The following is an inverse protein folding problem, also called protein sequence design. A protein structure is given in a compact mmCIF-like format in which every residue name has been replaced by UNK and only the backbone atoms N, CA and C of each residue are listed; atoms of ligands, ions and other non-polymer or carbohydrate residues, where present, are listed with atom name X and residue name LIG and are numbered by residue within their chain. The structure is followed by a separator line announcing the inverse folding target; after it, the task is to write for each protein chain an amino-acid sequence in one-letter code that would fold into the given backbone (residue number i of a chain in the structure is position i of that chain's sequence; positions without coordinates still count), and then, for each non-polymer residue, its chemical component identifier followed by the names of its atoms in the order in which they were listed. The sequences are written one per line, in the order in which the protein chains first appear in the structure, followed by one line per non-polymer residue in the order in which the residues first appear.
data_IF_483749395722
#
_entry.id   IF_483749395722
#
_cell.length_a   1.000
_cell.length_b   1.000
_cell.length_c   1.000
_cell.angle_alpha   90.00
_cell.angle_beta   90.00
_cell.angle_gamma   90.00
#
_symmetry.space_group_name_H-M   'P 1'
#
loop_
_entity.id
_entity.type
_entity.pdbx_description
1 polymer ?
#
# COMPACT_ATOMS: atom_id res chain seq x y z
N UNK A 1 -14.50 -27.31 8.42
CA UNK A 1 -13.45 -29.16 8.20
C UNK A 1 -12.62 -28.81 7.33
N UNK A 2 -10.95 -28.78 7.15
CA UNK A 2 -10.50 -29.70 7.76
C UNK A 2 -9.18 -29.32 9.10
N UNK A 3 -9.31 -29.32 10.22
CA UNK A 3 -8.37 -29.02 10.81
C UNK A 3 -7.49 -30.14 10.93
N UNK A 4 -7.82 -31.44 10.31
CA UNK A 4 -6.61 -32.34 9.93
C UNK A 4 -5.56 -31.95 8.97
N UNK A 5 -5.96 -31.25 7.76
CA UNK A 5 -6.03 -30.76 7.06
C UNK A 5 -4.23 -29.86 7.46
N UNK A 6 -4.84 -28.94 8.26
CA UNK A 6 -3.89 -27.79 8.71
C UNK A 6 -2.67 -28.46 9.73
N UNK A 7 -2.99 -30.07 10.50
CA UNK A 7 -2.03 -30.00 11.63
C UNK A 7 -1.17 -31.09 10.35
N UNK A 8 -1.75 -31.47 9.30
CA UNK A 8 -0.56 -31.88 8.27
C UNK A 8 0.32 -30.55 7.32
N UNK A 9 -0.53 -29.52 7.26
CA UNK A 9 0.27 -28.59 6.83
C UNK A 9 1.19 -27.61 7.85
N UNK A 10 1.11 -27.68 8.87
CA UNK A 10 2.04 -27.73 10.14
C UNK A 10 3.18 -28.78 10.72
N UNK A 11 2.72 -30.04 10.15
CA UNK A 11 3.71 -31.29 10.27
C UNK A 11 4.88 -31.51 8.63
N UNK A 12 4.66 -30.79 7.98
CA UNK A 12 4.95 -30.18 6.78
C UNK A 12 5.96 -28.96 6.39
N UNK A 13 5.82 -28.11 7.33
CA UNK A 13 6.85 -26.63 7.52
C UNK A 13 8.35 -27.08 7.80
N UNK A 14 8.69 -28.37 8.08
CA UNK A 14 10.22 -28.73 7.72
C UNK A 14 10.73 -28.93 6.45
N UNK A 15 9.93 -29.05 5.46
CA UNK A 15 10.65 -29.36 4.08
C UNK A 15 11.47 -28.40 3.42
N UNK A 16 12.09 -27.70 4.49
CA UNK A 16 13.58 -27.20 3.11
C UNK A 16 14.19 -29.03 3.28
N UNK A 17 14.57 -29.12 1.56
CA UNK A 17 15.78 -30.20 1.52
C UNK A 17 17.04 -30.04 2.25
N UNK A 18 17.67 -31.97 2.71
CA UNK A 18 18.49 -31.54 3.65
C UNK A 18 19.73 -31.17 2.53
N UNK A 19 20.84 -30.90 2.76
CA UNK A 19 21.56 -29.86 2.61
C UNK A 19 22.20 -30.08 0.77
N UNK A 20 21.64 -29.70 0.11
CA UNK A 20 21.70 -29.96 -1.70
C UNK A 20 22.18 -28.65 -1.63
N UNK A 21 22.97 -28.37 -2.00
CA UNK A 21 23.91 -26.08 -2.49
C UNK A 21 22.84 -25.76 -2.54
N UNK A 22 22.62 -24.71 -1.25
CA UNK A 22 21.54 -23.41 -0.95
C UNK A 22 21.42 -22.90 -2.22
N UNK A 23 20.36 -22.81 -2.67
CA UNK A 23 20.07 -21.92 -3.79
C UNK A 23 19.93 -20.22 -3.09
N UNK A 24 20.54 -19.77 -4.07
CA UNK A 24 20.84 -18.73 -3.79
C UNK A 24 19.05 -17.75 -3.70
N UNK A 25 19.13 -16.98 -2.75
CA UNK A 25 17.89 -16.40 -2.74
C UNK A 25 17.67 -15.31 -3.91
N UNK A 26 18.04 -14.97 -4.53
CA UNK A 26 18.15 -14.53 -5.68
C UNK A 26 17.98 -15.01 -7.31
N UNK A 27 18.02 -16.32 -7.10
CA UNK A 27 17.48 -17.13 -7.78
C UNK A 27 16.08 -18.26 -7.37
N UNK A 28 15.14 -17.71 -6.17
CA UNK A 28 14.20 -17.51 -5.61
C UNK A 28 13.60 -16.80 -6.58
N UNK A 29 12.67 -17.29 -7.58
CA UNK A 29 11.88 -16.59 -8.60
C UNK A 29 10.21 -16.20 -8.13
N UNK A 30 9.39 -17.13 -6.99
CA UNK A 30 8.36 -16.34 -6.02
C UNK A 30 9.06 -15.12 -5.13
N UNK A 31 10.33 -15.12 -4.39
CA UNK A 31 10.39 -14.62 -3.69
C UNK A 31 10.82 -12.97 -4.39
N UNK A 32 11.51 -13.45 -5.81
CA UNK A 32 11.98 -11.47 -6.35
C UNK A 32 11.02 -11.25 -7.36
N UNK A 33 9.53 -11.88 -7.05
CA UNK A 33 8.66 -11.14 -7.82
C UNK A 33 7.48 -10.59 -7.02
N UNK A 34 7.88 -10.79 -5.31
CA UNK A 34 7.51 -10.12 -4.66
C UNK A 34 8.07 -8.40 -4.51
N UNK A 35 8.87 -8.17 -4.96
CA UNK A 35 10.10 -7.65 -4.24
C UNK A 35 9.44 -5.82 -5.51
N UNK A 36 9.03 -6.28 -6.34
CA UNK A 36 8.04 -5.02 -7.23
C UNK A 36 7.03 -4.47 -6.61
N UNK A 37 6.08 -5.57 -6.16
CA UNK A 37 5.18 -4.66 -5.92
C UNK A 37 5.08 -4.85 -4.32
N UNK A 38 6.31 -4.68 -3.93
CA UNK A 38 6.29 -4.03 -2.59
C UNK A 38 7.31 -2.71 -2.86
N UNK A 39 7.75 -2.26 -3.72
CA UNK A 39 8.12 -0.92 -4.07
C UNK A 39 7.41 -0.62 -4.43
N UNK A 40 6.54 -0.76 -5.42
CA UNK A 40 5.56 0.40 -5.76
C UNK A 40 4.21 0.51 -4.76
N UNK A 41 4.29 -0.56 -4.17
CA UNK A 41 2.81 0.29 -3.15
C UNK A 41 3.59 0.97 -1.85
N UNK A 42 4.97 0.87 -1.64
CA UNK A 42 5.44 1.41 -1.07
C UNK A 42 6.07 2.93 -1.39
N UNK A 43 6.29 2.88 -2.53
CA UNK A 43 6.73 4.03 -3.32
C UNK A 43 5.03 5.28 -3.10
N UNK A 44 3.91 4.71 -3.72
CA UNK A 44 2.85 5.50 -3.34
C UNK A 44 2.38 5.57 -2.43
N UNK A 45 2.38 4.80 -1.03
CA UNK A 45 1.98 4.97 0.01
C UNK A 45 2.71 6.24 1.13
N UNK A 46 4.15 6.15 0.58
CA UNK A 46 4.70 7.39 0.77
C UNK A 46 5.08 8.72 -0.06
N UNK A 47 4.39 8.53 -1.08
CA UNK A 47 4.32 9.50 -2.09
C UNK A 47 2.55 10.45 -1.49
N UNK A 48 1.37 9.44 -1.76
CA UNK A 48 0.16 9.66 -0.96
C UNK A 48 0.26 9.95 0.74
N UNK A 49 1.31 10.01 1.54
CA UNK A 49 1.54 10.85 2.81
C UNK A 49 1.87 11.94 2.39
N UNK A 50 2.77 11.80 1.57
CA UNK A 50 3.53 13.76 0.96
C UNK A 50 2.24 14.26 0.49
N UNK A 51 1.56 14.15 -0.73
CA UNK A 51 0.72 14.59 -1.15
C UNK A 51 -0.74 14.86 -0.09
N UNK A 52 -1.07 14.34 0.67
CA UNK A 52 -2.05 14.71 1.54
C UNK A 52 -1.44 15.82 2.50
N UNK A 53 -0.52 15.40 2.80
CA UNK A 53 -0.10 16.73 4.06
C UNK A 53 -0.08 17.64 3.21
N UNK A 54 0.62 18.38 2.02
CA UNK A 54 0.59 19.49 1.14
C UNK A 54 -0.50 19.68 0.64
N UNK A 55 -1.67 18.94 0.02
CA UNK A 55 -2.67 19.32 -0.51
C UNK A 55 -3.78 20.03 1.00
N UNK A 56 -3.93 19.20 2.29
CA UNK A 56 -4.45 19.63 3.34
C UNK A 56 -4.20 21.21 3.52
N UNK A 57 -2.78 21.22 3.92
CA UNK A 57 -2.62 22.74 4.13
C UNK A 57 -2.73 24.01 3.04
N UNK A 58 -2.64 23.38 1.69
CA UNK A 58 -2.52 24.43 0.62
C UNK A 58 -4.06 25.16 0.73
N UNK A 59 -3.85 26.20 0.18
CA UNK A 59 -4.83 27.14 0.19
C UNK A 59 -6.15 26.26 -1.26
N UNK A 60 -7.30 26.43 -0.78
CA UNK A 60 -8.13 26.49 -1.64
C UNK A 60 -8.07 27.05 -2.90
N UNK A 61 -7.56 28.33 -2.79
CA UNK A 61 -7.32 29.08 -4.40
C UNK A 61 -6.76 28.09 -5.19
N UNK A 62 -5.80 27.44 -4.88
CA UNK A 62 -4.69 26.29 -5.96
C UNK A 62 -5.60 24.73 -5.37
N UNK A 63 -6.84 24.84 -4.98
CA UNK A 63 -7.37 23.28 -4.76
C UNK A 63 -7.10 22.49 -3.77
N UNK A 64 -6.39 23.20 -3.14
CA UNK A 64 -6.42 22.65 -1.51
C UNK A 64 -7.14 22.82 -0.38
N UNK A 65 -7.17 22.14 0.85
CA UNK A 65 -8.60 22.33 1.69
C UNK A 65 -8.20 23.47 2.44
N UNK A 66 -7.17 23.71 2.64
CA UNK A 66 -7.13 25.08 3.53
C UNK A 66 -6.94 24.95 5.02
N UNK A 67 -6.58 23.36 5.30
CA UNK A 67 -6.72 23.11 6.65
C UNK A 67 -5.47 23.91 7.69
N UNK A 68 -5.13 23.88 8.89
CA UNK A 68 -4.21 24.42 9.54
C UNK A 68 -3.41 23.02 10.32
N UNK A 69 -1.47 23.08 9.93
CA UNK A 69 -1.26 22.27 10.18
C UNK A 69 -1.61 21.12 11.14
N UNK A 70 -2.13 21.99 12.41
CA UNK A 70 -2.94 21.04 13.63
C UNK A 70 -3.58 20.33 13.49
N UNK A 71 -4.77 20.33 12.23
CA UNK A 71 -5.63 19.69 12.09
C UNK A 71 -5.32 18.46 10.66
N UNK A 72 -4.73 18.73 10.47
CA UNK A 72 -3.96 17.69 9.19
C UNK A 72 -2.97 16.95 10.05
N UNK A 73 -2.31 17.28 10.89
CA UNK A 73 -1.86 16.26 12.57
C UNK A 73 -2.80 15.62 13.23
N UNK A 74 -3.90 16.10 13.55
CA UNK A 74 -5.11 15.43 14.04
C UNK A 74 -5.77 14.21 12.86
N UNK A 75 -5.41 14.70 11.95
CA UNK A 75 -6.27 13.35 10.95
C UNK A 75 -5.54 12.70 10.34
N UNK A 76 -4.29 12.66 10.51
CA UNK A 76 -3.17 11.66 10.36
C UNK A 76 -2.87 11.15 11.75
N UNK A 77 -3.10 11.33 12.74
CA UNK A 77 -2.76 10.84 13.92
C UNK A 77 -3.75 10.08 14.22
N UNK A 78 -5.40 10.68 14.20
CA UNK A 78 -6.55 9.29 13.68
C UNK A 78 -6.01 8.55 12.54
N UNK A 79 -6.17 8.29 12.01
CA UNK A 79 -5.43 7.74 10.90
C UNK A 79 -4.37 6.75 11.49
N UNK A 80 -3.61 6.91 11.80
CA UNK A 80 -2.33 6.11 12.19
C UNK A 80 -3.18 5.28 13.77
N UNK A 81 -3.73 5.57 14.23
CA UNK A 81 -4.25 5.27 15.63
C UNK A 81 -5.33 4.02 15.39
N UNK A 82 -6.14 4.36 13.94
CA UNK A 82 -7.37 3.58 13.31
C UNK A 82 -6.52 2.66 13.10
N UNK A 83 -4.88 2.55 12.33
CA UNK A 83 -4.59 1.44 11.42
C UNK A 83 -3.88 0.79 13.00
N UNK A 84 -3.61 0.62 14.09
CA UNK A 84 -2.95 -0.22 14.89
C UNK A 84 -4.19 -0.81 14.86
N UNK A 85 -5.55 -0.28 15.42
CA UNK A 85 -6.78 -0.95 15.70
C UNK A 85 -7.09 -1.96 14.85
N UNK A 86 -7.04 -1.76 13.63
CA UNK A 86 -7.24 -2.78 12.24
C UNK A 86 -6.18 -3.88 12.10
N UNK A 87 -4.68 -3.73 12.50
CA UNK A 87 -4.04 -4.13 12.38
C UNK A 87 -3.71 -5.58 13.40
N UNK A 88 -4.15 -5.16 14.77
CA UNK A 88 -4.39 -5.65 15.81
C UNK A 88 -5.46 -6.97 16.14
N UNK A 89 -6.78 -6.14 15.31
CA UNK A 89 -8.19 -6.94 15.46
C UNK A 89 -9.22 -7.54 14.32
N UNK A 90 -8.65 -6.32 13.15
CA UNK A 90 -9.33 -6.87 11.97
C UNK A 90 -8.97 -7.64 11.36
N UNK A 91 -7.94 -7.24 11.13
CA UNK A 91 -6.69 -7.77 9.98
C UNK A 91 -7.11 -9.51 10.00
N UNK A 92 -7.00 -9.84 11.47
CA UNK A 92 -6.82 -11.21 11.37
C UNK A 92 -8.14 -11.74 10.53
N UNK A 93 -9.47 -11.64 11.05
CA UNK A 93 -10.20 -11.47 10.00
C UNK A 93 -10.74 -11.86 8.74
N UNK A 94 -10.20 -10.64 8.05
CA UNK A 94 -9.60 -10.05 6.58
C UNK A 94 -9.03 -11.57 6.14
N UNK A 95 -7.62 -11.72 6.55
CA UNK A 95 -6.87 -12.94 6.02
C UNK A 95 -7.70 -14.07 6.11
N UNK A 96 -8.16 -14.30 7.12
CA UNK A 96 -8.56 -15.98 7.12
C UNK A 96 -9.75 -15.84 6.28
N UNK A 97 -10.60 -15.06 5.85
CA UNK A 97 -11.96 -15.18 4.93
C UNK A 97 -11.61 -15.11 3.69
N UNK A 98 -10.55 -14.18 3.29
CA UNK A 98 -10.02 -13.78 1.72
C UNK A 98 -8.93 -14.23 1.42
N UNK A 99 -8.39 -14.72 1.98
CA UNK A 99 -6.82 -14.87 2.26
C UNK A 99 -5.49 -13.80 1.73
N UNK A 100 -4.42 -14.36 2.01
CA UNK A 100 -2.97 -13.14 1.30
C UNK A 100 -3.40 -12.38 0.54
N UNK A 101 -3.38 -12.77 -0.56
CA UNK A 101 -3.38 -12.17 -2.35
C UNK A 101 -4.68 -11.81 -2.64
N UNK A 102 -6.05 -12.32 -2.29
CA UNK A 102 -6.85 -11.68 -2.76
C UNK A 102 -7.82 -10.45 -1.88
N UNK A 103 -6.96 -10.57 -0.40
CA UNK A 103 -6.91 -9.34 0.53
C UNK A 103 -6.11 -8.16 -0.09
N UNK A 104 -4.93 -8.63 -0.61
CA UNK A 104 -4.31 -7.29 -1.27
C UNK A 104 -4.98 -6.94 -2.27
N UNK A 105 -5.25 -7.36 -3.46
CA UNK A 105 -5.69 -7.38 -4.60
C UNK A 105 -6.76 -6.28 -4.66
N UNK A 106 -7.47 -6.90 -3.51
CA UNK A 106 -9.21 -6.21 -3.16
C UNK A 106 -8.89 -4.83 -2.86
N UNK A 107 -8.22 -4.76 -1.64
CA UNK A 107 -7.34 -3.84 -1.05
C UNK A 107 -7.32 -2.71 -1.66
N UNK A 108 -6.72 -3.01 -3.09
CA UNK A 108 -5.64 -1.96 -3.79
C UNK A 108 -6.82 -1.10 -4.44
N UNK A 109 -7.33 -2.49 -4.86
CA UNK A 109 -8.89 -1.97 -6.14
C UNK A 109 -9.58 -1.14 -5.19
N UNK A 110 -10.03 -1.20 -4.32
CA UNK A 110 -10.94 -0.22 -3.15
C UNK A 110 -10.22 1.00 -3.07
N UNK A 111 -8.71 0.71 -2.92
CA UNK A 111 -8.02 1.75 -2.10
C UNK A 111 -8.11 3.26 -3.31
N UNK A 112 -7.95 2.67 -4.72
CA UNK A 112 -8.21 3.28 -6.34
C UNK A 112 -9.58 4.13 -5.86
N UNK A 113 -10.76 3.13 -5.65
CA UNK A 113 -12.11 4.06 -5.56
C UNK A 113 -11.93 5.07 -4.76
N UNK A 114 -11.53 4.92 -3.43
CA UNK A 114 -11.10 5.94 -2.52
C UNK A 114 -10.44 6.80 -3.14
N UNK A 115 -9.39 7.03 -3.69
CA UNK A 115 -8.11 8.13 -4.06
C UNK A 115 -9.09 9.03 -5.20
N UNK A 116 -9.95 8.17 -5.96
CA UNK A 116 -10.76 8.75 -7.16
C UNK A 116 -11.70 9.77 -6.38
N UNK A 117 -12.18 9.31 -4.74
CA UNK A 117 -13.05 10.41 -4.53
C UNK A 117 -12.28 11.36 -3.94
N UNK A 118 -10.93 11.96 -3.58
CA UNK A 118 -10.03 12.82 -2.99
C UNK A 118 -10.50 14.14 -3.56
N UNK A 119 -10.67 14.25 -4.92
CA UNK A 119 -10.33 15.94 -5.55
C UNK A 119 -11.86 16.08 -5.14
N UNK A 120 -12.90 15.36 -5.24
CA UNK A 120 -14.31 15.81 -4.69
C UNK A 120 -14.46 16.38 -3.23
N UNK A 121 -13.96 16.16 -2.72
CA UNK A 121 -13.22 16.83 -1.32
C UNK A 121 -13.40 18.36 -0.75
N UNK A 122 -13.12 19.25 -2.13
CA UNK A 122 -12.55 19.80 -2.47
C UNK A 122 -14.04 21.26 -2.36
N UNK A 123 -14.93 20.29 -2.79
CA UNK A 123 -16.32 20.69 -2.79
C UNK A 123 -16.95 20.62 -1.76
N UNK A 124 -16.63 20.49 0.06
CA UNK A 124 -17.13 20.42 1.18
C UNK A 124 -16.40 21.14 1.89
N UNK A 125 -16.61 22.00 3.12
CA UNK A 125 -17.09 22.73 3.53
C UNK A 125 -16.75 22.46 5.32
N UNK A 126 -16.02 22.99 6.16
CA UNK A 126 -16.41 22.50 7.66
C UNK A 126 -16.34 21.06 8.15
N UNK A 127 -17.42 20.48 9.21
CA UNK A 127 -17.26 19.57 9.73
C UNK A 127 -17.53 18.25 8.51
N UNK A 128 -18.50 18.58 7.64
CA UNK A 128 -18.60 17.53 6.73
C UNK A 128 -17.05 17.36 6.11
N UNK A 129 -15.78 18.06 5.97
CA UNK A 129 -14.60 17.82 4.97
C UNK A 129 -14.07 17.49 5.75
N UNK A 130 -14.33 17.87 7.18
CA UNK A 130 -12.91 17.19 8.13
C UNK A 130 -13.34 15.52 8.54
N UNK A 131 -14.71 15.07 8.35
CA UNK A 131 -15.14 13.62 8.53
C UNK A 131 -15.10 12.81 7.48
N UNK A 132 -15.10 13.40 5.97
CA UNK A 132 -15.08 12.77 4.70
C UNK A 132 -13.09 12.50 4.69
N UNK A 133 -12.29 13.43 5.12
CA UNK A 133 -11.42 13.41 5.33
C UNK A 133 -10.71 12.36 6.15
N UNK A 134 -10.87 12.40 7.15
CA UNK A 134 -10.73 11.62 8.51
C UNK A 134 -11.42 10.14 7.89
N UNK A 135 -12.49 9.77 7.79
CA UNK A 135 -12.65 8.75 7.18
C UNK A 135 -12.15 8.07 6.06
N UNK A 136 -12.17 8.95 4.97
CA UNK A 136 -11.16 8.61 3.80
C UNK A 136 -9.60 8.14 4.02
N UNK A 137 -8.65 8.70 4.93
CA UNK A 137 -7.92 8.78 5.95
C UNK A 137 -7.56 7.47 6.37
N UNK A 138 -8.76 7.10 7.22
CA UNK A 138 -8.39 5.52 7.92
C UNK A 138 -8.87 4.68 7.30
N UNK A 139 -9.63 4.36 6.40
CA UNK A 139 -10.05 3.78 5.07
C UNK A 139 -8.25 3.17 4.78
N UNK A 140 -7.96 4.37 3.62
CA UNK A 140 -6.90 4.31 3.06
C UNK A 140 -5.91 3.66 3.85
N UNK A 141 -5.53 3.77 5.16
CA UNK A 141 -4.59 3.17 6.08
C UNK A 141 -4.69 2.12 6.31
N UNK A 142 -6.14 1.76 6.26
CA UNK A 142 -6.43 0.04 6.57
C UNK A 142 -6.39 -0.89 5.40
N UNK A 143 -6.49 0.08 3.98
CA UNK A 143 -6.29 -1.09 3.03
C UNK A 143 -4.88 -0.76 2.75
N UNK A 144 -3.97 0.08 2.99
CA UNK A 144 -2.64 -0.20 2.48
C UNK A 144 -1.77 -0.94 3.26
N UNK A 145 -2.24 -1.16 4.78
CA UNK A 145 -1.92 -2.06 5.43
C UNK A 145 -2.28 -3.31 5.06
N UNK A 146 -3.18 -3.62 4.87
CA UNK A 146 -3.85 -4.82 4.10
C UNK A 146 -3.01 -5.43 2.82
N UNK A 147 -2.69 -4.52 1.89
CA UNK A 147 -1.88 -4.68 0.97
C UNK A 147 -0.74 -5.34 1.66
N UNK A 148 0.45 -4.21 2.34
CA UNK A 148 1.94 -4.27 2.64
C UNK A 148 2.08 -5.37 3.67
N UNK A 149 1.20 -5.98 4.03
CA UNK A 149 1.00 -7.21 5.26
C UNK A 149 1.08 -8.53 4.79
N UNK A 150 0.04 -8.43 3.34
CA UNK A 150 -0.07 -9.48 2.30
C UNK A 150 1.30 -9.74 1.75
N UNK A 151 1.74 -8.41 1.18
CA UNK A 151 3.06 -9.06 0.71
C UNK A 151 4.42 -9.17 0.98
N UNK A 152 4.33 -8.66 2.41
CA UNK A 152 5.48 -9.18 3.89
C UNK A 152 5.16 -10.81 4.03
N UNK A 153 3.63 -10.86 3.60
CA UNK A 153 3.37 -12.67 3.88
C UNK A 153 3.66 -13.44 3.11
N UNK A 154 3.78 -12.78 1.87
CA UNK A 154 3.95 -13.71 0.86
C UNK A 154 5.80 -13.89 0.25
N UNK A 155 6.49 -12.65 0.90
CA UNK A 155 7.77 -12.75 1.18
C UNK A 155 8.41 -14.25 1.71
N UNK A 156 7.52 -13.49 3.10
CA UNK A 156 8.00 -14.95 4.14
C UNK A 156 7.70 -16.14 4.19
N UNK A 157 6.89 -16.25 3.38
CA UNK A 157 5.86 -17.87 2.73
C UNK A 157 6.33 -18.26 1.81
N UNK A 158 7.33 -17.52 0.85
CA UNK A 158 8.51 -17.91 -0.04
C UNK A 158 9.98 -18.20 0.08
N UNK A 159 10.48 -17.75 1.25
CA UNK A 159 11.82 -18.25 2.16
C UNK A 159 11.56 -19.33 3.19
N UNK A 160 13.13 -20.14 2.93
CA UNK A 160 13.27 -20.98 4.36
C UNK A 160 13.16 -20.19 5.47
N UNK A 161 13.36 -20.46 6.99
CA UNK A 161 12.96 -20.03 8.06
C UNK A 161 14.53 -19.04 8.30
N UNK A 162 15.94 -19.48 7.51
CA UNK A 162 16.69 -19.47 7.82
C UNK A 162 17.59 -18.08 6.87
N UNK A 163 16.71 -17.88 5.86
CA UNK A 163 16.54 -16.73 4.87
C UNK A 163 15.89 -16.04 4.98
N UNK A 164 15.32 -15.82 5.58
CA UNK A 164 14.29 -14.53 6.07
C UNK A 164 14.75 -13.64 6.61
N UNK A 165 15.85 -13.80 7.53
CA UNK A 165 16.51 -11.90 7.87
C UNK A 165 16.99 -11.69 6.79
N UNK A 166 17.73 -12.32 5.26
CA UNK A 166 18.45 -12.11 4.52
C UNK A 166 17.56 -11.03 3.79
N UNK A 167 16.73 -12.34 3.41
CA UNK A 167 15.69 -11.73 2.22
C UNK A 167 14.62 -10.49 2.63
N UNK A 168 14.44 -10.20 3.83
CA UNK A 168 13.62 -9.12 4.54
C UNK A 168 14.90 -7.71 4.41
N UNK A 169 15.81 -8.36 4.75
CA UNK A 169 16.67 -7.26 4.51
C UNK A 169 17.12 -6.63 3.23
N UNK A 170 17.06 -7.25 2.46
CA UNK A 170 17.23 -6.84 0.88
C UNK A 170 16.41 -6.48 -0.10
N UNK A 171 14.41 -6.61 0.92
CA UNK A 171 13.45 -5.90 0.72
C UNK A 171 12.88 -4.89 0.77
N UNK A 172 13.49 -4.64 2.43
CA UNK A 172 13.49 -3.76 3.02
C UNK A 172 14.60 -2.48 2.46
N UNK A 173 15.93 -3.06 2.14
CA UNK A 173 16.46 -1.68 1.43
C UNK A 173 16.01 -1.42 -0.32
N UNK A 174 15.52 -2.38 -0.57
CA UNK A 174 14.77 -2.01 -2.11
C UNK A 174 13.59 -0.68 -2.32
N UNK A 175 12.64 -1.36 -1.02
CA UNK A 175 11.70 -0.50 -0.57
C UNK A 175 12.02 0.73 0.08
N UNK A 176 13.07 0.60 0.57
CA UNK A 176 13.32 2.02 1.50
C UNK A 176 14.16 3.28 0.38
N UNK A 177 14.71 2.54 -0.88
CA UNK A 177 15.23 3.29 -2.11
C UNK A 177 13.80 3.67 -2.43
N UNK A 178 13.14 3.34 -2.71
CA UNK A 178 11.68 3.79 -3.75
C UNK A 178 11.17 4.46 -2.87
N UNK A 179 10.93 4.68 -1.30
CA UNK A 179 10.45 5.71 -0.49
C UNK A 179 11.28 6.77 -0.32
N UNK A 180 12.97 6.73 -0.35
CA UNK A 180 13.06 7.86 -0.68
C UNK A 180 12.82 9.08 -1.76
N UNK A 181 12.54 8.42 -2.81
CA UNK A 181 12.48 9.43 -4.31
C UNK A 181 11.00 9.75 -4.36
N UNK A 182 9.92 9.01 -3.70
CA UNK A 182 8.70 9.16 -3.16
C UNK A 182 8.36 10.97 -2.86
N UNK A 183 8.80 11.47 -1.84
CA UNK A 183 8.76 13.10 -1.36
C UNK A 183 8.83 14.08 -2.83
N UNK A 184 10.38 13.39 -3.09
CA UNK A 184 10.65 14.37 -4.48
C UNK A 184 9.84 14.17 -5.61
N UNK A 185 9.02 13.10 -5.65
CA UNK A 185 8.54 13.10 -7.15
C UNK A 185 6.81 14.06 -6.70
N UNK A 186 6.71 13.29 -5.65
CA UNK A 186 5.44 14.12 -4.83
C UNK A 186 5.12 15.70 -4.64
N UNK A 187 5.78 16.41 -4.07
CA UNK A 187 6.48 17.77 -3.96
C UNK A 187 6.59 18.24 -5.45
N UNK A 188 7.54 17.82 -6.53
CA UNK A 188 7.51 18.17 -7.88
C UNK A 188 6.14 18.07 -8.39
N UNK A 189 5.14 16.77 -8.74
CA UNK A 189 3.89 16.95 -8.83
C UNK A 189 2.97 17.86 -8.61
N UNK A 190 3.32 17.96 -7.10
CA UNK A 190 1.77 18.80 -6.37
C UNK A 190 2.34 20.17 -7.12
N UNK A 191 3.35 21.12 -6.85
CA UNK A 191 4.49 22.13 -7.71
C UNK A 191 3.95 22.60 -8.77
N UNK A 192 3.89 21.66 -9.18
CA UNK A 192 3.26 21.74 -10.92
C UNK A 192 1.82 21.66 -11.21
N UNK A 193 1.07 20.94 -10.72
CA UNK A 193 -0.48 20.68 -9.81
C UNK A 193 -0.94 22.12 -9.41
N UNK A 194 -0.20 22.90 -8.64
CA UNK A 194 -0.54 24.15 -8.52
C UNK A 194 -0.53 25.01 -9.03
N UNK A 195 0.26 25.36 -10.17
CA UNK A 195 0.01 26.14 -11.75
C UNK A 195 -0.94 26.00 -12.30
N UNK A 196 -1.59 24.53 -12.17
CA UNK A 196 -2.58 24.64 -13.67
C UNK A 196 -3.81 24.74 -13.50
N UNK A 197 -4.16 25.25 -12.13
CA UNK A 197 -5.41 25.70 -11.70
C UNK A 197 -7.08 26.03 -12.46
N UNK A 198 -6.15 27.27 -14.12
CA UNK A 198 -6.56 27.87 -14.53
C UNK A 198 -7.08 26.75 -15.97
N UNK A 199 -7.42 25.77 -16.56
CA UNK A 199 -7.49 24.69 -17.19
C UNK A 199 -8.49 24.04 -17.02
N UNK A 200 -9.88 23.82 -18.20
CA UNK A 200 -11.37 23.56 -17.97
C UNK A 200 -11.01 21.72 -18.37
N UNK A 201 -10.16 21.32 -18.56
CA UNK A 201 -9.34 19.46 -18.68
C UNK A 201 -8.63 19.41 -17.29
N UNK A 202 -8.99 18.54 -16.52
CA UNK A 202 -8.04 18.07 -15.43
C UNK A 202 -7.93 19.27 -14.91
N UNK A 203 -8.07 20.03 -13.86
CA UNK A 203 -7.78 20.76 -13.39
C UNK A 203 -6.68 20.34 -11.65
N UNK A 204 -5.69 21.04 -11.96
CA UNK A 204 -4.55 20.11 -10.92
C UNK A 204 -4.30 19.42 -9.72
N UNK A 205 -5.79 19.93 -8.94
CA UNK A 205 -5.90 18.29 -7.71
C UNK A 205 -5.84 17.50 -8.44
N UNK A 206 -7.33 17.53 -9.60
CA UNK A 206 -7.64 16.01 -10.16
C UNK A 206 -5.98 15.16 -10.64
N UNK A 207 -4.99 15.75 -11.44
CA UNK A 207 -4.06 15.17 -12.01
C UNK A 207 -2.94 14.50 -10.81
N UNK A 208 -3.23 14.89 -9.68
CA UNK A 208 -2.50 14.44 -8.62
C UNK A 208 -2.32 13.47 -8.18
N UNK A 209 -4.34 13.38 -8.26
CA UNK A 209 -4.80 12.06 -6.99
C UNK A 209 -4.70 10.51 -8.28
N UNK A 210 -4.86 11.32 -10.01
CA UNK A 210 -5.20 10.53 -10.84
C UNK A 210 -3.40 9.65 -10.66
N UNK A 211 -2.44 11.13 -11.34
CA UNK A 211 -1.11 10.24 -10.90
C UNK A 211 -1.13 9.13 -9.90
N UNK A 212 -1.38 9.67 -9.03
CA UNK A 212 -1.47 8.41 -7.70
C UNK A 212 -1.94 6.78 -8.03
N UNK A 213 -3.40 7.31 -8.54
CA UNK A 213 -4.28 6.06 -8.72
C UNK A 213 -3.70 5.64 -9.94
N UNK A 214 -3.04 5.89 -10.84
CA UNK A 214 -2.16 5.19 -11.95
C UNK A 214 -0.97 4.67 -10.95
N UNK A 215 -0.33 4.88 -10.18
CA UNK A 215 0.73 4.47 -9.50
C UNK A 215 0.35 3.43 -8.98
N UNK A 216 -0.99 3.20 -8.11
CA UNK A 216 -1.37 2.56 -7.49
C UNK A 216 -2.07 1.07 -8.59
N UNK A 217 -2.72 1.21 -9.19
CA UNK A 217 -2.48 0.72 -10.78
C UNK A 217 -1.71 -0.11 -11.00
N UNK A 218 -0.04 0.71 -11.58
CA UNK A 218 0.52 -0.44 -11.49
C UNK A 218 1.36 -1.15 -10.50
N UNK A 219 0.70 -0.65 -9.36
CA UNK A 219 1.17 -1.95 -7.90
C UNK A 219 0.13 -2.87 -8.37
N UNK A 220 -1.21 -2.47 -8.43
CA UNK A 220 -2.32 -3.95 -8.37
C UNK A 220 -1.92 -5.03 -9.67
N UNK A 221 -1.57 -3.93 -11.02
CA UNK A 221 -1.12 -5.03 -11.88
C UNK A 221 0.27 -5.74 -12.12
N UNK A 222 0.79 -5.21 -10.58
CA UNK A 222 2.38 -5.86 -10.49
C UNK A 222 1.90 -7.22 -9.27
N UNK A 223 0.61 -7.36 -9.16
CA UNK A 223 0.23 -8.35 -8.14
C UNK A 223 -0.49 -9.42 -8.82
N UNK A 224 -0.81 -9.49 -10.50
CA UNK A 224 -1.22 -9.96 -11.36
C UNK A 224 0.04 -11.30 -12.13
N UNK A 225 -0.43 -12.74 -12.81
CA UNK A 225 0.59 -12.88 -13.65
C UNK A 225 0.83 -12.36 -14.78
N UNK A 226 1.99 -12.16 -15.87
CA UNK A 226 2.83 -12.83 -14.89
C UNK A 226 3.95 -12.15 -13.76
N UNK A 227 3.68 -10.89 -13.46
CA UNK A 227 4.39 -9.86 -12.45
C UNK A 227 4.59 -11.13 -11.09
N UNK A 228 3.29 -11.11 -10.66
CA UNK A 228 3.88 -11.93 -9.03
C UNK A 228 3.53 -13.62 -9.87
N UNK A 229 5.04 -14.42 -9.53
CA UNK A 229 4.79 -16.02 -9.24
C UNK A 229 4.78 -16.64 -7.92
N UNK A 230 3.20 -17.30 -7.57
CA UNK A 230 2.82 -18.09 -6.77
C UNK A 230 3.37 -19.17 -6.36
N UNK A 231 3.96 -19.58 -5.32
CA UNK A 231 4.42 -21.02 -5.37
C UNK A 231 3.65 -21.96 -5.58
N UNK A 232 3.15 -22.80 -6.36
CA UNK A 232 2.39 -23.93 -6.89
C UNK A 232 2.15 -24.48 -5.46
N UNK A 233 0.41 -24.84 -5.26
CA UNK A 233 -0.36 -25.27 -4.24
C UNK A 233 0.09 -26.99 -4.70
N UNK A 234 0.24 -27.55 -3.46
CA UNK A 234 0.63 -28.75 -3.37
C UNK A 234 -1.12 -29.27 -3.75
N UNK A 235 -0.93 -30.36 -4.66
CA UNK A 235 -2.17 -30.96 -5.07
C UNK A 235 -3.02 -31.95 -3.93
#
# INVERSE_FOLDING_TARGET
MDTKAFKALSSKEGYCDPPRKKKSLLQNRPWISTLLPYCFFSLHDTAYSEILSLWAVSDRKYGGLSFSTKDTGQVLAMAGASLLVYQLVIYRWVHRILGTVNSARIASAVSILVLATYPFMTYLSGVKLSLALCSAAMMRSALAITVTTGISLLQNNAVCQEQRGTANGISTTAMSFFKSIAPVGAGALFSWAQKRQDVAFLPGDQVVFMVLNLVQLLGLISTFEPFLVLPALPE
#
